data_IF_206908156041
#
_entry.id   IF_206908156041
#
_cell.length_a   1.000
_cell.length_b   1.000
_cell.length_c   1.000
_cell.angle_alpha   90.00
_cell.angle_beta   90.00
_cell.angle_gamma   90.00
#
_symmetry.space_group_name_H-M   'P 1'
#
loop_
_entity.id
_entity.type
_entity.pdbx_description
1 polymer ?
#
# COMPACT_ATOMS: atom_id res chain seq x y z
N UNK A 1 -4.25 14.55 -59.10
CA UNK A 1 -3.36 15.34 -58.04
C UNK A 1 -3.72 14.66 -55.86
N UNK A 2 -4.77 14.41 -56.07
CA UNK A 2 -5.02 13.64 -54.61
C UNK A 2 -4.29 12.38 -54.35
N UNK A 3 -3.82 11.69 -55.44
CA UNK A 3 -2.95 10.46 -54.95
C UNK A 3 -1.80 10.45 -54.53
N UNK A 4 -0.96 11.56 -54.66
CA UNK A 4 0.50 12.34 -54.36
C UNK A 4 0.81 12.74 -53.36
N UNK A 5 -0.19 13.51 -52.92
CA UNK A 5 -0.66 13.60 -51.32
C UNK A 5 -0.57 12.42 -50.59
N UNK A 6 -1.23 11.49 -50.76
CA UNK A 6 -1.86 10.48 -49.67
C UNK A 6 -0.42 9.81 -49.89
N UNK A 7 -0.07 9.11 -51.12
CA UNK A 7 1.63 8.49 -50.51
C UNK A 7 2.69 9.04 -49.79
N UNK A 8 2.94 10.55 -50.01
CA UNK A 8 3.38 11.65 -48.76
C UNK A 8 3.02 11.12 -47.65
N UNK A 9 1.92 11.68 -47.32
CA UNK A 9 1.22 11.40 -45.75
C UNK A 9 1.51 9.87 -45.41
N UNK A 10 1.16 8.97 -45.67
CA UNK A 10 1.23 7.86 -45.51
C UNK A 10 3.18 7.34 -45.57
N UNK A 11 3.95 8.05 -45.72
CA UNK A 11 5.67 7.48 -45.57
C UNK A 11 6.08 8.06 -44.66
N UNK A 12 5.64 9.64 -44.10
CA UNK A 12 5.62 10.59 -43.11
C UNK A 12 4.45 9.72 -41.72
N UNK A 13 3.68 8.77 -41.68
CA UNK A 13 2.93 8.54 -40.63
C UNK A 13 3.54 7.67 -39.33
N UNK A 14 4.48 6.54 -40.35
CA UNK A 14 5.43 5.71 -38.88
C UNK A 14 6.24 6.47 -38.22
N UNK A 15 6.82 7.81 -38.68
CA UNK A 15 7.88 8.56 -38.38
C UNK A 15 7.02 9.41 -37.02
N UNK A 16 5.80 9.87 -37.56
CA UNK A 16 4.81 10.68 -36.70
C UNK A 16 4.45 9.89 -35.59
N UNK A 17 3.66 8.50 -35.94
CA UNK A 17 4.00 7.43 -34.68
C UNK A 17 4.85 7.47 -34.48
N UNK A 18 5.97 6.90 -34.36
CA UNK A 18 7.28 6.60 -33.22
C UNK A 18 7.57 8.24 -32.68
N UNK A 19 6.96 9.68 -33.09
CA UNK A 19 7.57 10.11 -32.53
C UNK A 19 6.25 10.81 -31.52
N UNK A 20 5.05 10.42 -31.68
CA UNK A 20 3.88 10.58 -30.87
C UNK A 20 4.22 9.31 -29.71
N UNK A 21 4.48 8.41 -30.39
CA UNK A 21 4.78 7.23 -28.69
C UNK A 21 6.04 7.45 -27.68
N UNK A 22 7.02 8.32 -28.68
CA UNK A 22 8.25 8.66 -27.46
C UNK A 22 7.81 9.90 -26.96
N UNK A 23 6.92 10.87 -26.74
CA UNK A 23 6.21 12.02 -26.62
C UNK A 23 5.48 11.29 -25.59
N UNK A 24 4.52 10.63 -25.85
CA UNK A 24 3.66 10.28 -24.62
C UNK A 24 4.38 9.38 -23.25
N UNK A 25 5.63 8.79 -23.76
CA UNK A 25 6.15 7.41 -22.98
C UNK A 25 7.43 9.21 -22.34
N UNK A 26 7.98 9.98 -22.57
CA UNK A 26 8.70 11.20 -22.15
C UNK A 26 7.81 11.90 -20.88
N UNK A 27 6.71 12.09 -21.73
CA UNK A 27 5.26 13.11 -20.87
C UNK A 27 4.73 12.19 -19.52
N UNK A 28 5.07 10.73 -19.95
CA UNK A 28 4.44 9.88 -18.71
C UNK A 28 5.44 9.63 -17.82
N UNK A 29 6.63 9.86 -17.94
CA UNK A 29 7.88 10.04 -17.39
C UNK A 29 8.25 11.13 -16.41
N UNK A 30 8.32 12.37 -17.36
CA UNK A 30 7.80 13.49 -16.47
C UNK A 30 6.68 14.21 -15.80
N UNK A 31 5.77 13.03 -15.53
CA UNK A 31 4.37 13.17 -14.86
C UNK A 31 4.85 12.62 -13.62
N UNK A 32 4.99 11.55 -13.51
CA UNK A 32 5.69 10.29 -12.80
C UNK A 32 6.27 11.18 -12.00
N UNK A 33 7.40 11.77 -12.40
CA UNK A 33 8.81 12.25 -11.35
C UNK A 33 8.32 13.79 -10.79
N UNK A 34 7.17 13.92 -11.32
CA UNK A 34 6.54 15.56 -10.63
C UNK A 34 5.48 15.32 -9.87
N UNK A 35 5.01 14.44 -10.02
CA UNK A 35 3.88 14.09 -9.17
C UNK A 35 3.99 12.99 -8.01
N UNK A 36 5.32 11.91 -8.21
CA UNK A 36 5.44 11.25 -7.05
C UNK A 36 6.17 11.91 -6.16
N UNK A 37 5.70 11.89 -4.83
CA UNK A 37 6.00 12.39 -3.73
C UNK A 37 7.19 11.71 -2.73
N UNK A 38 8.41 12.24 -2.55
CA UNK A 38 9.50 11.89 -2.06
C UNK A 38 8.99 10.77 -0.80
N UNK A 39 9.99 9.67 -0.63
CA UNK A 39 9.30 8.98 0.45
C UNK A 39 9.13 9.30 2.31
N UNK A 40 10.37 10.82 2.23
CA UNK A 40 10.42 11.27 3.61
C UNK A 40 9.03 12.14 3.62
N UNK A 41 8.12 12.02 2.53
CA UNK A 41 6.79 13.25 2.63
C UNK A 41 5.31 12.10 2.56
N UNK A 42 5.88 10.85 2.70
CA UNK A 42 4.68 10.07 2.79
C UNK A 42 5.23 8.10 3.70
N UNK A 43 3.67 7.91 4.15
CA UNK A 43 4.09 6.82 4.80
C UNK A 43 3.36 5.95 3.57
N UNK A 44 3.48 5.06 3.73
CA UNK A 44 3.01 3.77 2.35
C UNK A 44 2.54 2.62 3.22
N UNK A 45 1.44 2.34 2.67
CA UNK A 45 0.61 1.23 3.53
C UNK A 45 0.57 -0.11 2.48
N UNK A 46 0.76 -0.86 2.25
CA UNK A 46 0.46 -2.25 1.64
C UNK A 46 -0.33 -2.98 2.05
N UNK A 47 -1.25 -3.34 1.46
CA UNK A 47 -2.82 -4.29 1.94
C UNK A 47 -3.14 -5.04 0.72
N UNK A 48 -2.37 -6.43 1.38
CA UNK A 48 -2.32 -7.77 0.64
C UNK A 48 -3.80 -8.66 0.17
N UNK A 49 -4.53 -7.16 -0.13
CA UNK A 49 -6.26 -7.98 -0.95
C UNK A 49 -6.73 -6.73 -1.44
N UNK A 50 -7.45 -7.10 -2.16
CA UNK A 50 -8.45 -6.05 -3.20
C UNK A 50 -8.81 -5.12 -2.10
N UNK A 51 -8.76 -3.72 -2.40
CA UNK A 51 -9.36 -2.56 -1.62
C UNK A 51 -10.75 -2.70 -2.32
N UNK A 52 -12.24 -2.09 -1.43
CA UNK A 52 -12.93 -1.76 -1.96
C UNK A 52 -13.36 -0.44 -2.18
N UNK A 53 -12.24 0.15 -1.10
CA UNK A 53 -12.58 1.62 -0.70
C UNK A 53 -11.49 2.39 -0.72
N UNK A 54 -10.01 2.28 -1.74
CA UNK A 54 -8.43 2.31 -1.05
C UNK A 54 -8.20 3.77 -1.17
N UNK A 55 -8.66 4.75 -1.87
CA UNK A 55 -8.70 6.12 -1.73
C UNK A 55 -9.37 6.80 -0.56
N UNK A 56 -10.73 6.08 0.20
CA UNK A 56 -11.67 6.19 1.35
C UNK A 56 -10.95 5.99 2.62
N UNK A 57 -9.76 4.78 2.78
CA UNK A 57 -8.89 4.82 3.68
C UNK A 57 -7.79 5.53 3.56
N UNK A 58 -6.97 6.04 2.43
CA UNK A 58 -6.15 6.95 2.49
C UNK A 58 -6.96 8.43 3.00
N UNK A 59 -7.41 9.00 2.59
CA UNK A 59 -8.24 9.85 3.51
C UNK A 59 -8.57 9.91 5.04
N UNK A 60 -8.63 9.02 5.16
CA UNK A 60 -9.03 8.56 6.64
C UNK A 60 -8.45 8.28 7.43
N UNK A 61 -6.91 8.25 6.71
CA UNK A 61 -5.80 7.92 7.42
C UNK A 61 -4.90 9.31 7.06
N UNK A 62 -5.25 10.64 6.60
CA UNK A 62 -4.83 11.57 6.22
C UNK A 62 -5.44 12.53 7.04
N UNK A 63 -6.85 12.53 8.05
CA UNK A 63 -7.09 13.39 8.58
C UNK A 63 -6.34 14.03 10.14
N UNK A 64 -4.88 12.71 10.50
CA UNK A 64 -4.25 13.60 11.25
C UNK A 64 -2.69 12.97 11.23
N UNK A 65 -2.76 13.88 10.14
CA UNK A 65 -0.90 13.19 9.96
C UNK A 65 -0.03 14.00 10.75
N UNK A 66 1.11 13.11 11.05
CA UNK A 66 2.52 13.39 11.80
C UNK A 66 2.67 14.54 11.04
N UNK A 67 3.56 15.34 11.81
CA UNK A 67 4.56 16.69 11.48
C UNK A 67 5.44 16.08 10.19
N UNK A 68 5.70 16.72 9.33
CA UNK A 68 6.28 16.38 8.12
C UNK A 68 5.86 15.47 7.12
N UNK A 69 4.60 14.44 7.60
CA UNK A 69 4.29 13.47 6.42
C UNK A 69 3.00 14.63 5.75
N UNK A 70 2.90 14.27 4.68
CA UNK A 70 2.05 15.55 3.50
C UNK A 70 0.88 14.14 3.06
N UNK A 71 1.18 12.88 2.85
CA UNK A 71 0.27 11.68 2.63
C UNK A 71 0.54 10.56 2.91
N UNK A 72 -0.89 9.65 2.92
CA UNK A 72 -0.52 8.00 3.51
C UNK A 72 -0.91 8.04 1.96
N UNK A 73 0.18 6.71 1.32
CA UNK A 73 0.02 5.83 0.36
C UNK A 73 -0.99 4.41 0.59
N UNK A 74 -1.41 4.03 -0.02
CA UNK A 74 -2.33 2.94 0.28
C UNK A 74 -2.34 2.31 -1.60
N UNK A 75 -1.13 1.30 -0.81
CA UNK A 75 -1.64 -0.01 -2.05
C UNK A 75 -2.15 -1.02 -2.07
N UNK A 76 -2.85 -1.81 -2.55
CA UNK A 76 -3.83 -3.37 -2.62
C UNK A 76 -3.06 -3.74 -3.70
N UNK A 77 -3.07 -5.20 -3.45
CA UNK A 77 -2.86 -6.33 -4.33
C UNK A 77 -2.79 -5.90 -5.54
N UNK A 78 -3.18 -5.46 -6.37
CA UNK A 78 -3.13 -5.14 -7.64
C UNK A 78 -2.17 -4.27 -8.27
N UNK A 79 -2.25 -3.57 -7.38
CA UNK A 79 -0.50 -2.94 -7.44
C UNK A 79 1.00 -3.34 -7.38
N UNK A 80 0.73 -3.93 -6.51
CA UNK A 80 2.04 -4.78 -6.34
C UNK A 80 2.71 -5.70 -7.88
N UNK A 81 1.43 -5.92 -8.40
CA UNK A 81 1.98 -6.62 -9.69
C UNK A 81 2.60 -5.81 -10.66
N UNK A 82 2.44 -4.56 -10.30
CA UNK A 82 3.01 -3.27 -11.15
C UNK A 82 4.08 -2.48 -10.48
N UNK A 83 4.09 -2.47 -9.36
CA UNK A 83 6.08 -1.88 -8.85
C UNK A 83 5.94 -2.66 -7.76
N UNK A 84 7.09 -3.29 -7.76
CA UNK A 84 7.50 -4.52 -6.52
C UNK A 84 8.60 -3.61 -5.43
N UNK A 85 9.17 -2.74 -5.72
CA UNK A 85 9.90 -1.51 -5.32
C UNK A 85 9.05 -0.92 -3.85
N UNK A 86 7.61 -0.38 -4.49
CA UNK A 86 7.16 0.11 -3.12
C UNK A 86 6.73 -1.03 -2.22
N UNK A 87 6.30 -2.08 -2.87
CA UNK A 87 5.98 -3.62 -2.33
C UNK A 87 7.16 -3.39 -0.77
N UNK A 88 8.37 -3.72 -1.10
CA UNK A 88 9.48 -3.96 -0.20
C UNK A 88 9.93 -3.32 0.38
N UNK A 89 9.30 -1.76 0.13
CA UNK A 89 9.53 -0.47 0.54
C UNK A 89 8.19 0.32 1.67
N UNK A 90 7.20 -0.34 2.02
CA UNK A 90 6.50 0.18 2.28
C UNK A 90 6.78 0.15 4.09
N UNK A 91 6.01 1.05 4.94
CA UNK A 91 6.34 1.26 5.96
C UNK A 91 5.20 0.08 6.88
N UNK A 92 3.88 -0.09 6.55
CA UNK A 92 3.40 -0.72 6.88
C UNK A 92 2.74 -1.77 6.09
N UNK A 93 2.70 -3.21 6.50
CA UNK A 93 1.55 -4.01 5.64
C UNK A 93 0.12 -4.74 6.25
N UNK A 94 -0.49 -4.96 5.66
CA UNK A 94 -1.76 -5.55 5.84
C UNK A 94 -1.79 -6.96 5.31
N UNK A 95 -1.94 -8.30 6.06
CA UNK A 95 -2.06 -9.72 5.86
C UNK A 95 -2.54 -10.09 6.72
N UNK A 96 -3.12 -11.66 5.72
CA UNK A 96 -2.91 -13.03 6.88
C UNK A 96 -1.75 -13.21 7.34
N UNK A 97 -1.86 -14.10 8.63
CA UNK A 97 -1.23 -15.05 8.82
C UNK A 97 0.08 -15.94 7.80
N UNK A 98 -0.61 -16.63 7.33
CA UNK A 98 -0.33 -17.47 5.88
C UNK A 98 0.58 -16.32 4.83
N UNK A 99 -0.36 -15.16 4.70
CA UNK A 99 0.88 -14.64 3.69
C UNK A 99 1.87 -13.85 4.48
N UNK A 100 1.67 -13.42 5.58
CA UNK A 100 2.98 -13.20 6.23
C UNK A 100 4.23 -14.20 6.38
N UNK A 101 3.71 -15.82 6.59
CA UNK A 101 4.86 -16.53 6.93
C UNK A 101 5.22 -16.78 5.38
N UNK A 102 4.83 -16.55 4.32
CA UNK A 102 5.03 -16.68 2.94
C UNK A 102 6.06 -15.55 2.56
N UNK A 103 5.94 -14.43 3.15
CA UNK A 103 7.01 -12.97 3.19
C UNK A 103 7.75 -12.72 4.18
N UNK A 104 7.91 -13.92 4.95
CA UNK A 104 8.91 -13.19 6.41
C UNK A 104 9.89 -12.08 6.13
N UNK A 105 10.29 -12.09 4.79
CA UNK A 105 11.38 -10.85 5.11
C UNK A 105 11.37 -9.70 4.30
N UNK A 106 9.97 -9.30 4.71
CA UNK A 106 9.46 -8.04 4.23
C UNK A 106 8.95 -7.68 5.63
N UNK A 107 9.21 -8.20 6.52
CA UNK A 107 8.57 -7.92 8.10
C UNK A 107 9.62 -7.71 8.84
N UNK A 108 9.37 -7.11 9.82
CA UNK A 108 10.38 -6.48 11.21
C UNK A 108 9.86 -6.83 12.25
N UNK A 109 10.61 -7.12 13.57
CA UNK A 109 10.24 -7.47 14.89
C UNK A 109 9.33 -6.29 15.29
N UNK A 110 8.70 -6.33 15.94
CA UNK A 110 7.82 -5.03 16.59
C UNK A 110 8.32 -4.40 17.54
N UNK A 111 8.59 -2.94 17.94
CA UNK A 111 9.00 -2.46 18.73
C UNK A 111 8.42 -3.39 20.37
N UNK A 112 9.08 -3.37 21.28
CA UNK A 112 8.77 -4.16 22.66
C UNK A 112 7.42 -3.23 23.31
N UNK A 113 7.41 -2.56 23.07
CA UNK A 113 6.05 -1.52 23.73
C UNK A 113 4.71 -1.96 22.73
N UNK A 114 4.86 -2.01 21.75
CA UNK A 114 3.93 -2.86 20.82
C UNK A 114 3.45 -4.58 20.97
N UNK A 115 4.89 -5.61 21.09
CA UNK A 115 4.73 -6.55 21.45
C UNK A 115 4.35 -7.17 22.39
N UNK A 116 4.16 -6.29 23.55
CA UNK A 116 3.36 -6.56 24.73
C UNK A 116 1.78 -6.57 24.77
N UNK A 117 1.48 -6.35 23.46
CA UNK A 117 -0.13 -6.75 23.37
C UNK A 117 -0.68 -7.99 23.33
N UNK A 118 -1.75 -8.22 24.29
CA UNK A 118 -2.01 -9.67 23.87
C UNK A 118 -2.51 -10.30 22.61
N UNK A 119 -2.80 -9.32 21.60
CA UNK A 119 -3.25 -10.40 20.44
C UNK A 119 -2.07 -10.61 19.04
N UNK A 120 -0.82 -10.65 19.05
CA UNK A 120 0.33 -10.48 18.46
C UNK A 120 0.33 -12.02 17.65
N UNK A 121 0.86 -11.63 16.33
CA UNK A 121 1.20 -12.49 15.08
C UNK A 121 3.23 -12.89 15.40
N UNK A 122 3.00 -14.13 15.74
CA UNK A 122 4.70 -14.65 16.42
C UNK A 122 5.32 -15.53 14.93
N UNK A 123 6.20 -14.92 14.50
CA UNK A 123 6.88 -15.80 13.76
C UNK A 123 8.54 -16.04 13.97
N UNK A 124 8.87 -17.01 13.88
CA UNK A 124 10.31 -17.42 14.42
C UNK A 124 10.59 -16.46 16.08
N UNK A 125 9.84 -16.70 16.91
CA UNK A 125 9.79 -16.42 17.87
C UNK A 125 9.47 -14.90 18.45
N UNK A 126 9.72 -13.95 17.34
CA UNK A 126 9.68 -12.83 17.25
C UNK A 126 8.01 -12.02 17.32
N UNK A 127 7.27 -10.82 17.92
CA UNK A 127 6.68 -10.55 17.30
C UNK A 127 6.28 -9.41 16.12
N UNK A 128 5.88 -10.12 14.96
CA UNK A 128 5.57 -9.08 13.70
C UNK A 128 4.70 -8.61 13.18
N UNK A 129 3.50 -8.94 13.83
CA UNK A 129 2.23 -7.92 13.54
C UNK A 129 1.06 -7.96 14.59
N UNK A 130 0.01 -6.85 14.63
CA UNK A 130 -0.60 -6.90 15.33
C UNK A 130 -1.65 -6.94 14.80
N UNK A 131 -3.03 -7.82 15.86
CA UNK A 131 -4.21 -8.48 15.12
C UNK A 131 -4.96 -7.47 14.86
N UNK A 132 -5.40 -7.21 13.55
CA UNK A 132 -6.21 -6.22 13.37
C UNK A 132 -8.20 -6.55 13.40
N UNK A 133 -8.29 -7.55 13.31
CA UNK A 133 -9.38 -8.42 13.15
C UNK A 133 -9.52 -9.93 12.30
N UNK A 134 -10.60 -10.75 12.59
CA UNK A 134 -10.87 -11.73 12.25
C UNK A 134 -12.27 -11.64 11.14
N UNK A 135 -12.12 -11.69 9.70
CA UNK A 135 -13.45 -11.77 8.95
C UNK A 135 -14.47 -13.40 9.85
N UNK A 136 -15.40 -12.68 10.23
CA UNK A 136 -16.88 -13.30 10.71
C UNK A 136 -17.05 -14.16 9.84
N UNK A 137 -18.15 -15.55 9.48
CA UNK A 137 -18.81 -15.67 8.72
C UNK A 137 -19.53 -14.86 8.16
N UNK A 138 -20.30 -13.64 8.49
CA UNK A 138 -20.60 -13.12 7.84
C UNK A 138 -20.23 -11.69 7.36
N UNK A 139 -18.86 -11.46 6.76
CA UNK A 139 -18.33 -10.37 6.25
C UNK A 139 -18.68 -9.98 5.15
N UNK A 140 -19.70 -10.75 4.41
CA UNK A 140 -20.38 -10.87 3.10
C UNK A 140 -21.13 -9.41 3.47
N UNK A 141 -21.68 -9.22 4.28
CA UNK A 141 -22.55 -7.95 4.74
C UNK A 141 -22.06 -6.47 4.53
N UNK A 142 -22.13 -5.72 3.73
CA UNK A 142 -21.79 -4.20 3.36
C UNK A 142 -22.19 -3.68 5.17
N UNK A 143 -23.44 -4.09 5.54
CA UNK A 143 -23.99 -3.50 6.52
C UNK A 143 -24.10 -3.73 7.62
N UNK A 144 -23.08 -4.37 8.69
CA UNK A 144 -22.92 -4.70 9.72
C UNK A 144 -22.08 -3.64 10.38
N UNK A 145 -22.99 -2.50 10.73
CA UNK A 145 -22.72 -1.10 11.85
C UNK A 145 -21.81 -1.66 12.72
N UNK A 146 -21.97 -2.69 13.19
CA UNK A 146 -20.71 -3.18 13.95
C UNK A 146 -19.25 -3.48 13.76
N UNK A 147 -18.26 -3.44 12.94
CA UNK A 147 -17.48 -3.35 12.33
C UNK A 147 -17.09 -2.64 10.95
N UNK A 148 -16.56 -1.02 11.35
CA UNK A 148 -15.97 -0.36 10.66
C UNK A 148 -15.04 -0.54 9.83
N UNK A 149 -13.89 -1.88 10.10
CA UNK A 149 -13.31 -2.05 9.14
C UNK A 149 -13.52 -3.10 7.91
N UNK A 150 -14.84 -3.15 7.89
CA UNK A 150 -15.11 -4.02 6.72
C UNK A 150 -15.29 -2.96 5.74
N UNK A 151 -15.73 -1.57 5.92
CA UNK A 151 -16.00 -0.53 5.32
C UNK A 151 -14.74 0.07 4.08
N UNK A 152 -13.50 -0.25 4.72
CA UNK A 152 -13.02 -0.30 4.17
C UNK A 152 -11.86 -1.83 3.13
N UNK A 153 -12.07 -2.59 4.02
CA UNK A 153 -10.99 -3.76 3.37
C UNK A 153 -11.77 -5.48 3.18
N UNK A 154 -11.66 -6.02 2.41
CA UNK A 154 -12.30 -7.00 1.51
C UNK A 154 -12.12 -8.34 2.33
N UNK A 155 -12.69 -8.69 3.56
CA UNK A 155 -12.72 -9.71 4.70
C UNK A 155 -12.86 -11.16 3.73
N UNK A 156 -13.75 -10.95 2.90
CA UNK A 156 -14.24 -11.96 2.57
C UNK A 156 -13.31 -12.96 1.34
N UNK A 157 -12.18 -11.99 1.05
CA UNK A 157 -11.15 -12.84 0.25
C UNK A 157 -10.36 -13.89 1.23
N UNK A 158 -10.27 -14.08 2.59
CA UNK A 158 -9.29 -15.21 3.16
C UNK A 158 -10.64 -15.16 4.36
N UNK A 159 -11.78 -15.97 4.45
CA UNK A 159 -13.04 -16.03 5.15
C UNK A 159 -12.21 -17.01 6.74
N UNK A 160 -12.35 -16.67 7.67
CA UNK A 160 -11.99 -16.93 8.69
C UNK A 160 -10.67 -16.73 8.90
N UNK A 161 -9.54 -16.03 8.24
CA UNK A 161 -8.20 -16.02 8.86
C UNK A 161 -8.19 -14.24 9.25
N UNK A 162 -7.48 -14.48 10.34
CA UNK A 162 -7.16 -13.45 11.33
C UNK A 162 -6.07 -12.11 10.44
N UNK A 163 -6.55 -10.90 10.52
CA UNK A 163 -5.65 -10.27 9.39
C UNK A 163 -4.55 -9.51 10.46
N UNK A 164 -3.58 -8.80 10.32
CA UNK A 164 -2.79 -8.49 11.06
C UNK A 164 -2.11 -6.92 10.23
N UNK A 165 -1.92 -5.99 11.48
CA UNK A 165 -0.76 -4.68 10.75
C UNK A 165 0.83 -5.44 11.12
N UNK A 166 1.40 -5.27 10.60
CA UNK A 166 2.86 -5.58 10.18
C UNK A 166 3.46 -4.55 9.56
N UNK A 167 5.14 -4.44 10.41
CA UNK A 167 5.48 -3.45 10.10
C UNK A 167 6.62 -3.56 8.87
N UNK A 168 7.13 -2.96 7.96
CA UNK A 168 7.98 -3.21 6.94
C UNK A 168 9.44 -2.85 7.51
N UNK A 169 10.54 -4.06 7.22
CA UNK A 169 11.27 -4.03 7.27
C UNK A 169 12.32 -2.98 6.49
N UNK A 170 11.67 -2.61 5.30
CA UNK A 170 12.17 -1.59 4.25
C UNK A 170 11.42 -0.32 4.29
N UNK A 171 10.51 -0.41 5.81
CA UNK A 171 10.06 1.39 6.29
C UNK A 171 11.06 2.17 6.02
N UNK A 172 10.81 3.43 5.59
CA UNK A 172 11.43 4.88 5.74
C UNK A 172 10.92 5.34 7.53
N UNK A 173 9.91 5.30 7.67
CA UNK A 173 9.58 5.86 9.14
C UNK A 173 9.25 5.06 10.27
N UNK A 174 10.37 3.81 10.46
CA UNK A 174 10.49 3.07 11.93
C UNK A 174 11.56 3.46 11.85
N UNK A 175 11.62 4.38 12.68
CA UNK A 175 13.03 4.68 13.60
C UNK A 175 14.24 3.78 14.16
N UNK A 176 12.94 2.82 14.59
CA UNK A 176 13.72 1.20 15.09
C UNK A 176 14.04 0.33 14.40
N UNK A 177 14.14 0.89 13.09
CA UNK A 177 15.10 0.05 12.12
C UNK A 177 16.61 0.92 11.46
N UNK A 178 17.35 0.26 11.27
CA UNK A 178 18.57 0.41 11.06
C UNK A 178 18.60 2.01 9.85
N UNK A 179 17.70 1.60 9.16
CA UNK A 179 17.55 2.28 7.59
C UNK A 179 16.09 3.43 8.21
N UNK A 180 15.86 3.36 9.13
CA UNK A 180 14.30 4.07 9.99
C UNK A 180 14.97 5.80 9.64
N UNK A 181 14.02 6.86 9.65
CA UNK A 181 14.71 8.41 9.84
C UNK A 181 13.93 8.46 10.99
N UNK A 182 12.69 8.47 11.17
CA UNK A 182 11.50 9.11 12.31
C UNK A 182 10.43 8.03 12.52
N UNK A 183 9.45 7.97 13.24
CA UNK A 183 8.46 6.89 14.07
C UNK A 183 7.14 7.66 13.29
N UNK A 184 7.10 8.32 12.03
CA UNK A 184 5.82 8.67 11.43
C UNK A 184 4.86 7.69 10.98
N UNK A 185 5.42 6.49 11.06
CA UNK A 185 4.27 5.29 10.56
C UNK A 185 3.58 4.52 11.90
N UNK A 186 3.96 4.88 12.65
CA UNK A 186 3.12 4.65 14.47
C UNK A 186 1.79 4.95 14.57
N UNK A 187 2.03 6.28 14.86
CA UNK A 187 0.77 7.23 14.70
C UNK A 187 -0.32 7.16 14.12
N UNK A 188 0.29 6.21 12.43
CA UNK A 188 -0.81 6.10 11.25
C UNK A 188 -1.24 4.46 11.21
N UNK A 189 0.05 3.70 12.22
CA UNK A 189 -0.44 2.35 12.70
C UNK A 189 -1.71 2.24 13.93
N UNK A 190 -1.32 3.18 14.44
CA UNK A 190 -2.46 3.13 15.73
C UNK A 190 -4.02 3.85 15.54
N UNK A 191 -3.50 4.68 14.12
CA UNK A 191 -4.86 5.01 13.60
C UNK A 191 -5.62 4.27 12.78
N UNK A 192 -5.00 3.01 12.30
CA UNK A 192 -5.36 2.32 11.42
C UNK A 192 -6.32 0.75 12.88
N UNK A 193 -5.62 0.94 13.77
CA UNK A 193 -6.36 -0.11 14.86
C UNK A 193 -7.18 0.33 15.17
N UNK A 194 -7.58 1.46 15.66
CA UNK A 194 -8.75 2.66 15.80
C UNK A 194 -10.08 2.48 14.60
N UNK A 195 -9.58 2.26 13.41
CA UNK A 195 -10.25 2.99 12.10
C UNK A 195 -11.21 1.25 11.92
N UNK A 196 -10.13 0.36 12.27
CA UNK A 196 -10.59 -1.18 12.08
C UNK A 196 -10.72 -1.61 13.36
#
# INVERSE_FOLDING_TARGET
MRNGFLRKALRLLPGLLLWALISILFWTWIFNFLTDTDRRYKVTVFVNMHLLRDQDLAIALEEDLPAGIRMVQVHSFDYALMDSTSLETADLYIMTERQAREHPEWLCPLPASLAASANTLMLEGNAVGLLLGTAGENAHLPDSADNPASAYLNYAEAPGEPWYLCFGQGGYHLSFLENGKDDAALPIALRLLTLI
#
